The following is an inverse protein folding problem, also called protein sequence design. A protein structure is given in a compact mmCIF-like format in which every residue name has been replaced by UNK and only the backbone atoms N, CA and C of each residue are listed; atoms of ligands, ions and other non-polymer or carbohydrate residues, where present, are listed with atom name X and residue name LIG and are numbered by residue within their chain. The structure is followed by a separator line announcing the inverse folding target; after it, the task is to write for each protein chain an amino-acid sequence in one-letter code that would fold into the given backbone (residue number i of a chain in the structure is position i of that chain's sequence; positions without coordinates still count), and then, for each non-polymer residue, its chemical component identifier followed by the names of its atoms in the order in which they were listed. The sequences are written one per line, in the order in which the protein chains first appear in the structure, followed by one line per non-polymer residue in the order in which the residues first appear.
data_IF_550862324301
#
_entry.id   IF_550862324301
#
_cell.length_a   1.000
_cell.length_b   1.000
_cell.length_c   1.000
_cell.angle_alpha   90.00
_cell.angle_beta   90.00
_cell.angle_gamma   90.00
#
_symmetry.space_group_name_H-M   'P 1'
#
loop_
_entity.id
_entity.type
_entity.pdbx_description
1 polymer ?
#
# COMPACT_ATOMS: atom_id res chain seq x y z
N UNK A 1 -14.06 8.46 -6.90
CA UNK A 1 -13.74 6.87 -6.74
C UNK A 1 -14.72 7.20 -5.00
N UNK A 2 -14.94 6.07 -4.67
CA UNK A 2 -15.43 5.96 -3.11
C UNK A 2 -14.86 4.64 -2.77
N UNK A 3 -15.30 4.45 -1.40
CA UNK A 3 -14.03 3.54 -0.54
C UNK A 3 -14.48 1.78 -1.24
N UNK A 4 -15.58 1.59 -1.87
CA UNK A 4 -15.94 0.35 -1.91
C UNK A 4 -15.05 0.46 -3.70
N UNK A 5 -15.37 0.98 -4.31
CA UNK A 5 -14.93 1.02 -5.67
C UNK A 5 -13.21 1.07 -5.49
N UNK A 6 -12.84 1.75 -4.83
CA UNK A 6 -11.25 1.33 -4.48
C UNK A 6 -10.90 -0.08 -3.95
N UNK A 7 -11.19 -0.08 -2.89
CA UNK A 7 -11.65 -1.89 -2.08
C UNK A 7 -11.49 -3.20 -3.13
N UNK A 8 -12.55 -2.40 -4.36
CA UNK A 8 -12.42 -3.71 -5.66
C UNK A 8 -11.02 -3.54 -6.64
N UNK A 9 -10.81 -2.24 -6.75
CA UNK A 9 -9.28 -1.98 -7.45
C UNK A 9 -8.09 -2.55 -6.89
N UNK A 10 -8.32 -2.69 -5.33
CA UNK A 10 -6.95 -3.35 -4.88
C UNK A 10 -6.88 -4.95 -4.50
N UNK A 11 -8.41 -5.46 -4.98
CA UNK A 11 -8.48 -6.78 -4.89
C UNK A 11 -7.81 -7.08 -6.50
N UNK A 12 -8.55 -6.38 -7.21
CA UNK A 12 -8.33 -7.15 -8.76
C UNK A 12 -6.92 -6.45 -9.52
N UNK A 13 -6.27 -5.58 -8.85
CA UNK A 13 -4.52 -5.86 -8.82
C UNK A 13 -4.03 -6.82 -8.09
N UNK A 14 -4.47 -6.81 -6.79
CA UNK A 14 -3.87 -8.38 -5.93
C UNK A 14 -3.70 -9.53 -6.40
N UNK A 15 -4.83 -9.66 -7.30
CA UNK A 15 -5.15 -11.06 -8.24
C UNK A 15 -3.53 -10.93 -9.66
N UNK A 16 -3.69 -10.35 -9.48
CA UNK A 16 -2.17 -10.30 -10.47
C UNK A 16 -0.56 -10.32 -10.31
N UNK A 17 -0.56 -10.56 -8.80
CA UNK A 17 0.78 -10.47 -8.27
C UNK A 17 0.50 -12.09 -7.13
N UNK A 18 1.72 -12.54 -7.53
CA UNK A 18 2.34 -14.05 -7.20
C UNK A 18 2.85 -14.20 -5.69
N UNK A 19 2.99 -12.68 -5.40
CA UNK A 19 3.57 -12.83 -4.03
C UNK A 19 2.40 -12.74 -2.77
N UNK A 20 0.82 -12.46 -2.91
CA UNK A 20 0.07 -11.79 -2.57
C UNK A 20 -0.61 -13.42 -2.34
N UNK A 21 -0.43 -13.56 -1.01
CA UNK A 21 -1.49 -14.92 -0.01
C UNK A 21 -2.67 -14.53 0.01
N UNK A 22 -2.87 -13.27 0.49
CA UNK A 22 -5.03 -13.05 1.21
C UNK A 22 -4.75 -11.69 1.40
N UNK A 23 -5.64 -11.73 1.68
CA UNK A 23 -6.50 -9.79 1.38
C UNK A 23 -7.48 -10.26 2.60
N UNK A 24 -7.16 -9.01 3.65
CA UNK A 24 -7.90 -8.73 4.50
C UNK A 24 -8.50 -7.22 4.54
N UNK A 25 -10.15 -7.06 4.36
CA UNK A 25 -10.95 -5.85 4.86
C UNK A 25 -10.88 -5.45 6.24
N UNK A 26 -10.02 -4.93 6.58
CA UNK A 26 -9.83 -4.40 8.00
C UNK A 26 -10.98 -3.13 8.33
N UNK A 27 -11.34 -2.42 7.51
CA UNK A 27 -12.06 -1.47 7.55
C UNK A 27 -13.01 -0.82 6.09
N UNK A 28 -14.17 -1.27 5.92
CA UNK A 28 -15.15 -0.20 4.99
C UNK A 28 -15.95 0.24 5.27
N UNK A 29 -15.96 1.22 5.65
CA UNK A 29 -17.09 2.26 5.79
C UNK A 29 -16.47 3.84 5.14
N UNK A 30 -17.74 4.01 4.63
CA UNK A 30 -17.51 5.40 3.83
C UNK A 30 -17.42 6.42 4.39
N UNK A 31 -16.09 7.18 4.22
CA UNK A 31 -15.56 7.07 3.07
C UNK A 31 -14.38 6.19 3.34
N UNK A 32 -14.34 5.54 4.10
CA UNK A 32 -12.92 5.20 4.40
C UNK A 32 -12.74 3.44 4.34
N UNK A 33 -11.78 3.12 3.09
CA UNK A 33 -11.45 1.90 2.84
C UNK A 33 -9.66 1.51 3.71
N UNK A 34 -9.44 0.35 4.55
CA UNK A 34 -8.14 0.20 5.09
C UNK A 34 -8.34 -1.33 4.62
N UNK A 35 -7.32 -2.05 4.30
CA UNK A 35 -7.05 -3.24 3.69
C UNK A 35 -5.45 -3.69 4.24
N UNK A 36 -5.34 -5.03 4.47
CA UNK A 36 -4.34 -5.48 5.06
C UNK A 36 -3.77 -6.91 3.56
N UNK A 37 -2.79 -6.55 2.94
CA UNK A 37 -2.35 -8.06 1.87
C UNK A 37 -1.50 -8.61 2.44
N UNK A 38 -1.48 -10.01 2.83
CA UNK A 38 -0.55 -10.63 3.44
C UNK A 38 0.13 -11.08 2.28
N UNK A 39 1.67 -11.30 2.52
CA UNK A 39 2.45 -12.03 1.77
C UNK A 39 3.14 -13.09 2.31
N UNK A 40 3.81 -13.15 3.83
CA UNK A 40 4.44 -14.21 4.71
C UNK A 40 3.90 -13.87 5.80
N UNK A 41 4.42 -14.70 7.06
CA UNK A 41 4.20 -14.26 8.19
C UNK A 41 5.12 -13.23 8.51
N UNK A 42 4.99 -12.18 9.38
CA UNK A 42 5.71 -11.24 9.63
C UNK A 42 5.51 -9.88 8.71
N UNK A 43 4.96 -9.75 7.42
CA UNK A 43 5.31 -9.43 6.13
C UNK A 43 4.11 -9.11 5.08
N UNK A 44 3.84 -7.70 5.26
CA UNK A 44 2.17 -7.77 4.78
C UNK A 44 2.46 -6.21 4.03
N UNK A 45 1.22 -5.51 3.47
CA UNK A 45 0.96 -4.43 2.80
C UNK A 45 -0.65 -3.59 3.91
N UNK A 46 0.25 -2.47 4.39
CA UNK A 46 -1.03 -1.71 4.88
C UNK A 46 -2.38 -1.14 3.34
N UNK A 47 -2.78 -1.02 3.28
CA UNK A 47 -3.64 0.20 1.89
C UNK A 47 -4.69 1.04 2.65
N UNK A 48 -4.47 2.03 2.59
CA UNK A 48 -5.18 3.11 3.36
C UNK A 48 -5.95 3.92 2.05
N UNK A 49 -7.22 4.22 2.49
CA UNK A 49 -7.86 5.33 1.48
C UNK A 49 -8.87 6.05 2.50
N UNK A 50 -8.89 7.40 1.89
CA UNK A 50 -10.31 8.25 2.68
C UNK A 50 -10.71 8.76 1.44
N UNK A 51 -11.89 8.82 0.87
CA UNK A 51 -12.48 9.52 -0.42
C UNK A 51 -12.54 11.15 -0.32
N UNK A 52 -12.79 11.26 1.21
CA UNK A 52 -13.19 12.43 1.10
C UNK A 52 -12.42 13.67 1.42
N UNK A 53 -11.15 13.00 1.73
CA UNK A 53 -9.59 14.10 1.52
C UNK A 53 -9.31 13.40 0.36
N UNK A 54 -9.48 12.86 -0.08
CA UNK A 54 -8.31 11.91 -1.13
C UNK A 54 -7.48 11.60 -0.95
N UNK A 55 -7.24 11.43 0.60
CA UNK A 55 -5.94 10.39 0.92
C UNK A 55 -5.52 8.79 0.84
N UNK A 56 -4.56 8.67 0.08
CA UNK A 56 -3.66 7.39 0.02
C UNK A 56 -2.94 7.31 0.83
N UNK A 57 -2.48 5.85 1.45
CA UNK A 57 -1.16 5.50 1.83
C UNK A 57 -1.01 3.79 1.94
N UNK A 58 -0.05 3.65 0.69
CA UNK A 58 0.65 1.96 1.19
C UNK A 58 1.76 1.75 1.82
N UNK A 59 1.88 0.78 2.78
CA UNK A 59 2.96 0.78 3.34
C UNK A 59 3.27 -0.89 3.35
N UNK A 60 4.48 -1.43 2.99
CA UNK A 60 4.98 -2.65 3.38
C UNK A 60 5.31 -2.48 4.98
N UNK A 61 5.63 -3.30 5.75
CA UNK A 61 5.38 -3.72 7.38
C UNK A 61 6.05 -4.84 6.92
N UNK A 62 7.49 -5.04 7.89
CA UNK A 62 8.06 -6.21 8.03
C UNK A 62 8.25 -5.87 9.85
N UNK A 63 7.85 -7.31 10.49
CA UNK A 63 7.99 -7.44 12.25
C UNK A 63 7.71 -5.88 12.62
N UNK A 64 6.13 -5.86 11.70
CA UNK A 64 5.82 -4.08 13.26
C UNK A 64 6.53 -3.04 12.73
N UNK A 65 7.22 -3.09 11.51
CA UNK A 65 8.30 -1.40 11.30
C UNK A 65 7.96 -1.23 9.52
N UNK A 66 7.68 -0.36 9.31
CA UNK A 66 7.15 0.57 7.87
C UNK A 66 8.60 0.00 7.28
N UNK A 67 9.01 -1.03 6.16
CA UNK A 67 10.36 -0.86 5.96
C UNK A 67 10.26 -0.09 4.15
N UNK A 68 8.87 0.32 3.43
CA UNK A 68 8.35 1.12 2.43
C UNK A 68 7.74 1.55 2.38
N UNK A 69 7.20 2.80 1.91
CA UNK A 69 5.82 3.26 1.94
C UNK A 69 5.58 4.76 0.86
N UNK A 70 4.14 4.62 0.69
CA UNK A 70 4.06 5.90 -0.79
C UNK A 70 2.55 6.34 0.30
N UNK A 71 2.65 7.81 0.30
CA UNK A 71 1.27 8.50 0.41
C UNK A 71 1.11 9.98 0.36
N UNK A 72 0.66 10.21 0.44
CA UNK A 72 0.12 12.09 0.19
C UNK A 72 -0.12 12.45 1.36
N UNK A 73 -0.45 12.48 2.37
CA UNK A 73 -0.53 12.63 3.88
C UNK A 73 -0.36 14.97 3.99
N UNK A 74 0.83 14.96 3.24
CA UNK A 74 0.83 16.91 2.40
C UNK A 74 1.13 16.66 1.39
N UNK A 75 1.70 16.29 0.74
CA UNK A 75 1.99 15.60 -0.98
C UNK A 75 2.50 14.64 -1.15
N UNK A 76 2.95 14.30 -2.34
CA UNK A 76 3.24 12.38 -2.80
C UNK A 76 4.74 12.41 -2.11
N UNK A 77 4.94 11.28 -1.22
CA UNK A 77 6.22 10.92 -1.25
C UNK A 77 6.36 9.71 -0.69
N UNK A 78 7.79 9.03 -1.27
CA UNK A 78 7.88 7.59 -0.95
C UNK A 78 8.94 7.67 0.34
N UNK A 79 8.46 6.76 1.43
CA UNK A 79 9.30 6.44 2.37
C UNK A 79 10.04 4.95 1.50
N UNK A 80 11.69 5.31 1.31
CA UNK A 80 12.44 4.33 0.73
C UNK A 80 12.55 3.22 1.81
N UNK A 81 12.97 2.31 0.97
CA UNK A 81 13.90 0.99 1.49
C UNK A 81 14.97 1.28 2.72
N UNK A 82 16.20 2.25 2.08
CA UNK A 82 16.94 2.19 2.92
C UNK A 82 17.27 3.16 3.94
N UNK A 83 15.48 4.14 3.92
CA UNK A 83 15.89 5.14 4.77
C UNK A 83 14.11 5.52 4.97
N UNK A 84 13.39 4.44 5.87
CA UNK A 84 11.95 4.40 5.53
C UNK A 84 11.31 5.59 6.30
N UNK A 85 11.85 6.53 7.21
CA UNK A 85 11.99 7.69 7.36
C UNK A 85 12.19 8.75 6.98
N UNK A 86 12.79 8.62 5.62
CA UNK A 86 13.11 10.06 5.05
C UNK A 86 11.80 9.79 3.56
N UNK A 87 11.44 11.30 3.77
CA UNK A 87 10.61 11.83 2.93
C UNK A 87 11.11 12.11 1.42
N UNK A 88 10.91 11.27 0.15
CA UNK A 88 11.58 11.70 -0.75
C UNK A 88 9.86 12.18 -1.57
N UNK A 89 10.39 13.66 -1.89
CA UNK A 89 8.29 13.84 -3.14
C UNK A 89 8.36 13.22 -4.17
N UNK A 90 7.78 12.58 -4.76
CA UNK A 90 6.98 11.84 -6.29
C UNK A 90 6.01 12.61 -6.56
N UNK A 91 5.92 11.95 -7.95
CA UNK A 91 4.71 12.25 -9.01
C UNK A 91 3.34 11.01 -7.86
N UNK A 92 2.50 11.58 -7.97
CA UNK A 92 1.05 10.28 -7.69
C UNK A 92 1.39 8.97 -8.01
N UNK A 93 1.24 7.74 -7.38
CA UNK A 93 1.26 6.73 -7.69
C UNK A 93 0.03 5.94 -7.32
N UNK A 94 -0.44 5.20 -8.26
CA UNK A 94 -1.78 4.62 -8.07
C UNK A 94 -1.30 2.97 -7.47
N UNK A 95 -1.55 2.19 -6.69
CA UNK A 95 -1.74 1.13 -5.85
C UNK A 95 -1.04 -0.26 -6.97
N UNK A 96 -1.34 -0.01 -8.27
CA UNK A 96 -1.01 -0.78 -9.54
C UNK A 96 0.64 -0.68 -9.31
N UNK A 97 0.98 0.59 -9.54
CA UNK A 97 2.19 0.65 -9.81
C UNK A 97 3.39 0.96 -7.81
N UNK A 98 2.48 1.12 -6.96
CA UNK A 98 3.29 0.61 -5.94
C UNK A 98 3.34 -0.99 -5.92
N UNK A 99 2.34 -2.05 -6.55
CA UNK A 99 2.61 -3.49 -6.39
C UNK A 99 3.78 -3.62 -7.37
N UNK A 100 3.98 -3.19 -8.42
CA UNK A 100 5.25 -2.97 -9.34
C UNK A 100 6.25 -2.93 -8.92
N UNK A 101 6.23 -1.69 -8.15
CA UNK A 101 7.86 -1.48 -7.32
C UNK A 101 8.13 -2.53 -6.49
N UNK A 102 7.05 -3.03 -5.53
CA UNK A 102 7.83 -4.28 -4.56
C UNK A 102 7.98 -5.50 -5.42
N UNK A 103 7.12 -5.77 -6.25
CA UNK A 103 7.94 -7.30 -7.59
C UNK A 103 9.16 -6.97 -8.00
N UNK A 104 9.62 -5.65 -8.28
CA UNK A 104 10.75 -4.92 -8.98
C UNK A 104 11.85 -5.55 -7.95
N UNK A 105 11.00 -4.29 -6.60
CA UNK A 105 12.13 -4.59 -5.74
C UNK A 105 12.76 -5.56 -4.64
N UNK A 106 11.83 -7.04 -4.93
CA UNK A 106 12.06 -8.24 -4.32
C UNK A 106 12.98 -8.33 -3.73
N UNK A 107 14.23 -8.35 -3.69
CA UNK A 107 15.63 -8.84 -2.84
C UNK A 107 15.56 -7.26 -1.94
N UNK A 108 15.33 -6.24 -1.65
CA UNK A 108 15.21 -5.31 -0.39
C UNK A 108 13.86 -5.71 0.86
N UNK A 109 13.21 -6.47 0.06
CA UNK A 109 11.97 -7.39 1.50
C UNK A 109 11.85 -8.91 1.40
N UNK A 110 12.61 -10.01 0.72
CA UNK A 110 12.32 -11.19 1.00
C UNK A 110 13.17 -11.62 1.59
#
# INVERSE_FOLDING_TARGET
MNALAFSKEVIDVCSKFQFVRGIDIILLDEPIAKIRILIKEGLFIEVFFNAESNKYSFALIKDNKRIYGIDNTKEWHIHPFNNPESHIPSKPVSFLDFMHILEKERKEWE
#
